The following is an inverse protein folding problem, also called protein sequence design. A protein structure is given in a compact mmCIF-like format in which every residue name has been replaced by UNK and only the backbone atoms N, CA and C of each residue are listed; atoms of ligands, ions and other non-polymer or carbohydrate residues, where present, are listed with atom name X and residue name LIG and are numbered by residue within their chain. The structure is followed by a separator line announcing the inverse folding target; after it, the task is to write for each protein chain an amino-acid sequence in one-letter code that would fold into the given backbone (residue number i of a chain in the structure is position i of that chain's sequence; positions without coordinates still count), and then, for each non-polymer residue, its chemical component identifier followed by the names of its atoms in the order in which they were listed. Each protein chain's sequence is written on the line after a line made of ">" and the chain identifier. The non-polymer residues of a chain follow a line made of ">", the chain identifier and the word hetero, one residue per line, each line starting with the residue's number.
data_IF_272772559561
#
_entry.id   IF_272772559561
#
_cell.length_a   1.000
_cell.length_b   1.000
_cell.length_c   1.000
_cell.angle_alpha   90.00
_cell.angle_beta   90.00
_cell.angle_gamma   90.00
#
_symmetry.space_group_name_H-M   'P 1'
#
loop_
_entity.id
_entity.type
_entity.pdbx_description
1 polymer ?
#
# COMPACT_ATOMS: atom_id res chain seq x y z
N UNK A 1 -39.29 5.43 -11.43
CA UNK A 1 -38.13 4.39 -10.82
C UNK A 1 -36.75 4.96 -10.66
N UNK A 2 -36.20 5.77 -9.83
CA UNK A 2 -34.72 6.10 -10.11
C UNK A 2 -33.69 5.18 -10.07
N UNK A 3 -32.61 5.96 -10.72
CA UNK A 3 -31.69 4.90 -10.70
C UNK A 3 -30.69 4.89 -9.29
N UNK A 4 -29.78 4.01 -8.74
CA UNK A 4 -29.74 4.02 -7.13
C UNK A 4 -28.44 4.95 -7.65
N UNK A 5 -27.93 6.08 -6.84
CA UNK A 5 -27.04 7.08 -6.58
C UNK A 5 -25.58 6.11 -6.81
N UNK A 6 -25.01 6.51 -8.17
CA UNK A 6 -23.85 5.74 -8.31
C UNK A 6 -23.01 6.13 -6.97
N UNK A 7 -22.61 4.68 -6.82
CA UNK A 7 -21.22 4.26 -5.28
C UNK A 7 -19.96 5.14 -5.94
N UNK A 8 -19.89 6.45 -5.94
CA UNK A 8 -18.86 6.93 -5.87
C UNK A 8 -17.68 5.97 -5.18
N UNK A 9 -17.12 5.42 -6.14
CA UNK A 9 -16.06 4.03 -6.19
C UNK A 9 -15.37 4.63 -5.20
N UNK A 10 -15.66 4.04 -3.79
CA UNK A 10 -14.73 3.89 -2.95
C UNK A 10 -13.89 3.12 -2.94
N UNK A 11 -13.88 1.47 -3.70
CA UNK A 11 -12.78 1.19 -4.52
C UNK A 11 -12.00 1.74 -5.30
N UNK A 12 -12.51 2.56 -6.03
CA UNK A 12 -11.34 3.59 -6.97
C UNK A 12 -10.40 4.27 -5.86
N UNK A 13 -11.11 4.97 -4.96
CA UNK A 13 -10.12 6.17 -3.66
C UNK A 13 -9.17 4.94 -3.09
N UNK A 14 -8.95 3.69 -2.76
CA UNK A 14 -8.61 3.04 -1.68
C UNK A 14 -7.22 2.56 -2.96
N UNK A 15 -7.83 2.39 -4.35
CA UNK A 15 -6.46 2.21 -5.40
C UNK A 15 -5.56 3.15 -5.81
N UNK A 16 -6.11 4.14 -5.84
CA UNK A 16 -5.12 5.41 -5.71
C UNK A 16 -4.23 5.41 -4.58
N UNK A 17 -4.80 4.91 -3.43
CA UNK A 17 -3.64 5.36 -2.38
C UNK A 17 -2.55 4.39 -2.04
N UNK A 18 -3.12 3.18 -2.46
CA UNK A 18 -2.33 1.88 -2.83
C UNK A 18 -0.88 1.32 -3.41
N UNK A 19 -0.01 1.37 -2.54
CA UNK A 19 1.06 1.22 -3.40
C UNK A 19 1.56 -0.19 -3.46
N UNK A 20 2.31 -0.85 -4.51
CA UNK A 20 2.57 -2.15 -4.49
C UNK A 20 4.24 -1.88 -4.30
N UNK A 21 5.01 -2.63 -3.67
CA UNK A 21 6.45 -2.69 -2.97
C UNK A 21 6.93 -3.79 -3.38
N UNK A 22 7.56 -4.19 -4.40
CA UNK A 22 8.67 -5.25 -5.02
C UNK A 22 9.86 -4.93 -4.28
N UNK A 23 10.72 -6.23 -4.75
CA UNK A 23 11.98 -6.33 -4.51
C UNK A 23 12.63 -6.50 -2.62
N UNK A 24 10.98 -6.70 -1.92
CA UNK A 24 11.41 -6.55 -0.65
C UNK A 24 12.63 -8.05 0.01
N UNK A 25 13.67 -7.40 1.00
CA UNK A 25 14.35 -8.58 1.51
C UNK A 25 12.94 -10.00 2.26
N UNK A 26 13.51 -10.68 2.53
CA UNK A 26 12.46 -12.08 2.82
C UNK A 26 12.70 -11.71 4.39
N UNK A 27 13.29 -11.16 4.97
CA UNK A 27 13.16 -10.83 6.04
C UNK A 27 12.31 -9.35 6.76
N UNK A 28 12.10 -8.53 5.87
CA UNK A 28 11.32 -7.32 5.46
C UNK A 28 9.18 -7.83 5.90
N UNK A 29 9.71 -6.94 7.51
CA UNK A 29 8.35 -7.25 8.03
C UNK A 29 7.59 -5.78 7.62
N UNK A 30 6.15 -6.01 8.06
CA UNK A 30 5.01 -4.94 7.63
C UNK A 30 5.31 -3.33 8.71
N UNK A 31 5.63 -3.80 9.66
CA UNK A 31 6.36 -2.73 10.51
C UNK A 31 7.73 -1.49 10.06
N UNK A 32 8.41 -2.60 9.42
CA UNK A 32 9.42 -1.41 8.84
C UNK A 32 8.90 -0.90 7.62
N UNK A 33 8.12 -1.96 7.18
CA UNK A 33 7.59 -1.00 6.03
C UNK A 33 6.75 0.17 6.24
N UNK A 34 5.53 0.16 7.56
CA UNK A 34 5.37 0.97 7.85
C UNK A 34 6.25 2.24 8.52
N UNK A 35 7.00 2.03 8.99
CA UNK A 35 8.14 3.30 9.38
C UNK A 35 8.76 3.74 8.27
N UNK A 36 9.43 2.80 7.21
CA UNK A 36 9.66 3.47 6.05
C UNK A 36 8.97 4.27 5.53
N UNK A 37 7.90 3.89 4.83
CA UNK A 37 6.46 5.19 4.66
C UNK A 37 5.96 5.80 5.19
N UNK A 38 6.01 5.78 6.20
CA UNK A 38 5.96 6.97 6.87
C UNK A 38 6.26 8.46 6.99
N UNK A 39 7.46 8.13 6.40
CA UNK A 39 8.36 9.55 6.11
C UNK A 39 7.57 10.54 4.73
N UNK A 40 6.72 9.67 4.24
CA UNK A 40 6.23 10.09 2.51
C UNK A 40 5.00 10.76 3.35
N UNK A 41 4.10 10.58 4.68
CA UNK A 41 3.01 10.82 4.69
C UNK A 41 1.87 9.90 5.78
N UNK A 42 0.78 9.92 6.31
CA UNK A 42 -0.05 8.89 6.85
C UNK A 42 0.00 7.74 6.33
N UNK A 43 0.27 7.01 6.72
CA UNK A 43 -0.17 5.18 6.39
C UNK A 43 -1.01 4.62 7.11
N UNK A 44 -2.05 4.03 6.48
CA UNK A 44 -3.15 3.29 6.86
C UNK A 44 -3.20 1.89 7.37
N UNK A 45 -2.28 1.03 6.27
CA UNK A 45 -2.17 0.10 6.02
C UNK A 45 -0.99 -0.58 5.60
N UNK A 46 -0.38 -1.67 6.37
CA UNK A 46 1.17 -2.12 5.23
C UNK A 46 0.72 -3.98 5.53
N UNK A 47 0.81 -4.71 4.04
CA UNK A 47 0.69 -5.66 4.08
C UNK A 47 1.93 -6.47 3.23
N UNK A 48 2.85 -7.05 4.15
CA UNK A 48 3.74 -8.28 3.75
C UNK A 48 2.76 -9.60 2.92
N UNK A 49 2.78 -10.04 1.90
CA UNK A 49 2.84 -11.01 1.29
C UNK A 49 3.81 -12.24 1.78
N UNK A 50 3.32 -13.05 2.79
CA UNK A 50 3.60 -14.41 3.27
C UNK A 50 3.14 -15.30 2.50
N UNK A 51 4.11 -16.64 1.95
CA UNK A 51 3.56 -17.70 1.60
C UNK A 51 2.91 -18.56 2.72
N UNK A 52 1.55 -19.21 2.45
CA UNK A 52 0.82 -19.72 3.63
C UNK A 52 1.14 -20.88 4.46
N UNK A 53 1.80 -21.60 4.11
CA UNK A 53 2.49 -22.74 4.20
C UNK A 53 3.99 -22.51 5.14
N UNK A 54 4.83 -21.71 4.76
CA UNK A 54 5.92 -21.61 5.28
C UNK A 54 6.39 -20.15 6.05
N UNK A 55 5.42 -19.14 6.25
CA UNK A 55 5.23 -18.07 7.00
C UNK A 55 6.44 -17.21 6.25
N UNK A 56 7.11 -17.69 5.14
CA UNK A 56 8.41 -16.57 4.60
C UNK A 56 7.57 -15.53 3.61
N UNK A 57 7.80 -14.48 3.50
CA UNK A 57 8.08 -13.27 3.13
C UNK A 57 7.93 -13.72 1.09
N UNK A 58 7.17 -13.35 0.07
CA UNK A 58 7.14 -13.82 -0.71
C UNK A 58 7.82 -12.32 -2.03
N UNK A 59 8.87 -11.34 -0.95
CA UNK A 59 9.76 -10.82 -1.44
C UNK A 59 9.27 -9.23 -2.21
N UNK A 60 7.58 -9.22 -1.66
CA UNK A 60 6.39 -8.02 -2.42
C UNK A 60 5.48 -7.98 -1.09
N UNK A 61 4.89 -6.92 -1.02
CA UNK A 61 3.79 -6.23 0.03
C UNK A 61 2.83 -4.99 -0.85
N UNK A 62 2.04 -4.63 0.06
CA UNK A 62 1.40 -3.17 0.32
C UNK A 62 1.20 -2.41 0.91
N UNK A 63 1.01 -1.11 0.65
CA UNK A 63 1.17 0.11 1.76
C UNK A 63 -0.04 0.91 0.82
N UNK A 64 -0.57 1.30 1.81
CA UNK A 64 -1.90 1.95 1.57
C UNK A 64 -1.56 3.32 2.77
N UNK A 65 -1.90 4.54 2.21
CA UNK A 65 -1.83 5.94 2.56
C UNK A 65 -2.98 6.24 2.76
N UNK A 66 -3.24 7.06 3.78
CA UNK A 66 -4.42 8.14 3.99
C UNK A 66 -4.70 9.15 3.43
N UNK A 67 -3.72 9.47 2.12
CA UNK A 67 -3.72 10.17 1.27
C UNK A 67 -3.48 10.31 0.26
N UNK A 68 -3.74 10.70 -0.98
CA UNK A 68 -3.45 10.17 -2.50
C UNK A 68 -1.67 10.88 -2.95
N UNK A 69 -1.98 12.28 -2.21
CA UNK A 69 -0.85 13.00 -2.31
C UNK A 69 0.70 12.58 -1.80
N UNK A 70 0.59 11.81 -1.03
CA UNK A 70 1.90 11.03 -0.24
C UNK A 70 1.63 9.60 -1.36
N UNK A 71 1.37 9.02 -1.77
CA UNK A 71 1.31 7.73 -2.85
C UNK A 71 1.65 8.58 -4.00
N UNK A 72 1.21 9.94 -4.41
CA UNK A 72 2.04 10.38 -5.57
C UNK A 72 3.63 10.59 -5.48
N UNK A 73 3.94 10.99 -4.06
CA UNK A 73 5.00 11.67 -4.04
C UNK A 73 5.95 10.95 -3.57
N UNK A 74 5.72 9.36 -3.41
CA UNK A 74 6.41 8.11 -3.16
C UNK A 74 6.90 7.60 -4.97
N UNK A 75 5.80 7.49 -5.68
CA UNK A 75 6.27 7.35 -6.85
C UNK A 75 6.96 8.50 -7.92
N UNK A 76 6.79 9.72 -7.27
CA UNK A 76 7.89 10.72 -8.27
C UNK A 76 9.15 10.79 -7.51
N UNK A 77 9.16 10.40 -6.15
CA UNK A 77 10.93 10.76 -5.84
C UNK A 77 11.44 9.54 -4.79
N UNK A 78 10.42 8.04 -5.18
CA UNK A 78 11.27 7.17 -4.46
C UNK A 78 12.34 6.71 -5.15
N UNK A 79 13.15 5.99 -4.58
CA UNK A 79 14.20 5.33 -5.74
C UNK A 79 13.69 3.95 -6.30
N UNK A 80 13.98 3.87 -7.34
CA UNK A 80 13.43 3.21 -8.46
C UNK A 80 14.09 1.73 -8.30
#
# INVERSE_FOLDING_TARGET
>A
MLSPPTSINFTNFIQLRKLFIGGLNMDTNKEQLREYFTQFGPVVDTVVMKDNATQRSRGFGFVTFAWIASAVMVIRNGPH
#
